data_IF_283347665253
#
_entry.id   IF_283347665253
#
_cell.length_a   1.000
_cell.length_b   1.000
_cell.length_c   1.000
_cell.angle_alpha   90.00
_cell.angle_beta   90.00
_cell.angle_gamma   90.00
#
_symmetry.space_group_name_H-M   'P 1'
#
loop_
_entity.id
_entity.type
_entity.pdbx_description
1 polymer ?
#
# COMPACT_ATOMS: atom_id res chain seq x y z
N UNK A 1 7.90 10.73 -4.78
CA UNK A 1 8.33 11.97 -5.58
C UNK A 1 8.03 13.18 -4.38
N UNK A 2 9.10 13.91 -4.02
CA UNK A 2 8.93 15.25 -3.01
C UNK A 2 9.38 16.37 -4.57
N UNK A 3 8.08 17.87 -4.16
CA UNK A 3 8.67 18.93 -5.01
C UNK A 3 8.59 19.70 -4.10
N UNK A 4 8.90 20.89 -4.08
CA UNK A 4 9.02 22.34 -3.90
C UNK A 4 8.69 23.64 -4.83
N UNK A 5 8.29 24.85 -4.39
CA UNK A 5 7.91 25.94 -5.09
C UNK A 5 7.08 26.28 -6.08
N UNK A 6 6.04 25.22 -5.39
CA UNK A 6 4.08 25.12 -6.09
C UNK A 6 3.54 26.71 -5.80
N UNK A 7 2.59 26.70 -7.00
CA UNK A 7 1.53 27.66 -6.80
C UNK A 7 0.27 27.19 -6.08
N UNK A 8 0.13 27.53 -5.48
CA UNK A 8 -1.45 27.17 -4.46
C UNK A 8 -2.62 28.17 -4.46
N UNK A 9 -2.35 29.41 -5.18
CA UNK A 9 -3.43 29.84 -5.66
C UNK A 9 -4.19 29.78 -6.31
N UNK A 10 -3.86 28.55 -7.51
CA UNK A 10 -4.39 28.65 -8.74
C UNK A 10 -5.22 27.42 -8.48
N UNK A 11 -5.03 26.60 -7.45
CA UNK A 11 -5.75 25.29 -6.87
C UNK A 11 -6.72 25.13 -6.09
N UNK A 12 -7.51 24.47 -6.08
CA UNK A 12 -8.44 23.51 -5.13
C UNK A 12 -8.49 23.31 -4.08
N UNK A 13 -8.55 23.67 -2.68
CA UNK A 13 -8.43 23.39 -1.60
C UNK A 13 -9.38 22.00 -1.64
N UNK A 14 -8.88 20.93 -0.37
CA UNK A 14 -9.16 20.03 0.41
C UNK A 14 -9.12 19.79 1.56
N UNK A 15 -10.18 20.43 2.48
CA UNK A 15 -10.31 20.23 3.92
C UNK A 15 -10.53 18.83 4.39
N UNK A 16 -10.10 19.02 5.76
CA UNK A 16 -10.02 17.73 5.79
C UNK A 16 -12.13 17.96 6.42
N UNK A 17 -12.44 16.54 6.53
CA UNK A 17 -13.99 16.53 6.93
C UNK A 17 -14.47 17.30 7.96
N UNK A 18 -15.68 17.59 8.26
CA UNK A 18 -16.08 18.46 9.64
C UNK A 18 -16.18 17.49 10.66
N UNK A 19 -16.56 16.24 10.50
CA UNK A 19 -16.32 15.07 11.67
C UNK A 19 -15.07 14.75 11.46
N UNK A 20 -14.26 14.62 12.54
CA UNK A 20 -13.05 13.57 12.56
C UNK A 20 -13.03 12.52 13.04
N UNK A 21 -12.72 11.79 12.00
CA UNK A 21 -12.59 10.26 12.42
C UNK A 21 -10.77 9.60 12.83
N UNK A 22 -10.70 8.83 13.89
CA UNK A 22 -9.63 8.77 14.43
C UNK A 22 -9.35 7.45 14.56
N UNK A 23 -8.07 7.21 14.35
CA UNK A 23 -7.41 5.73 13.88
C UNK A 23 -7.69 4.76 15.91
N UNK A 24 -7.86 5.53 16.63
CA UNK A 24 -8.03 5.03 17.94
C UNK A 24 -9.17 5.56 18.76
N UNK A 25 -10.09 4.60 19.30
CA UNK A 25 -11.55 5.27 19.74
C UNK A 25 -11.08 5.71 21.03
N UNK A 26 -9.81 5.85 21.64
CA UNK A 26 -9.73 6.99 22.62
C UNK A 26 -8.95 7.86 22.34
N UNK A 27 -8.49 8.21 21.21
CA UNK A 27 -8.47 10.17 20.75
C UNK A 27 -9.93 10.67 20.37
N UNK A 28 -9.33 11.63 21.50
CA UNK A 28 -11.18 12.41 21.46
C UNK A 28 -10.53 13.87 20.65
N UNK A 29 -9.48 14.15 20.50
CA UNK A 29 -9.26 15.71 19.77
C UNK A 29 -8.04 15.21 19.19
N UNK A 30 -7.79 16.04 17.69
CA UNK A 30 -6.32 16.36 17.22
C UNK A 30 -5.45 17.47 18.16
N UNK A 31 -4.82 17.58 18.04
CA UNK A 31 -3.73 18.39 19.02
C UNK A 31 -2.75 19.29 17.99
N UNK A 32 -2.64 18.97 16.80
CA UNK A 32 -2.13 19.57 16.01
C UNK A 32 -2.94 20.43 14.69
N UNK A 33 -2.10 21.93 14.08
CA UNK A 33 -2.87 22.21 13.04
C UNK A 33 -3.19 21.36 11.82
N UNK A 34 -4.48 21.03 11.43
CA UNK A 34 -4.75 20.43 10.21
C UNK A 34 -4.51 21.21 9.19
N UNK A 35 -3.37 20.88 8.21
CA UNK A 35 -3.11 21.71 6.77
C UNK A 35 -4.09 21.29 5.64
N UNK A 36 -4.94 21.69 4.72
CA UNK A 36 -5.65 21.12 3.56
C UNK A 36 -5.11 20.71 2.72
N UNK A 37 -5.33 19.32 1.79
CA UNK A 37 -4.55 19.48 0.70
C UNK A 37 -4.89 20.08 -0.48
N UNK A 38 -3.88 19.88 -1.61
CA UNK A 38 -4.61 21.07 -2.98
C UNK A 38 -4.59 20.09 -4.15
N UNK A 39 -5.76 20.24 -4.86
CA UNK A 39 -5.93 19.40 -5.77
C UNK A 39 -5.22 19.87 -6.96
N UNK A 40 -4.73 19.12 -8.28
CA UNK A 40 -4.60 19.43 -9.44
C UNK A 40 -5.01 18.50 -10.54
N UNK A 41 -4.03 18.03 -11.74
CA UNK A 41 -4.59 17.33 -12.67
C UNK A 41 -3.49 17.50 -13.46
N UNK A 42 -3.59 16.01 -14.64
CA UNK A 42 -2.49 16.10 -15.68
C UNK A 42 -3.51 16.58 -16.61
N UNK A 43 -2.66 16.33 -17.50
CA UNK A 43 -3.65 17.06 -18.84
C UNK A 43 -2.83 16.29 -20.22
N UNK A 44 -3.71 16.76 -21.27
CA UNK A 44 -2.81 16.15 -22.83
C UNK A 44 -1.09 16.26 -22.77
N UNK A 45 -0.74 17.53 -22.03
CA UNK A 45 0.35 17.92 -22.71
C UNK A 45 0.98 16.73 -21.99
N UNK A 46 0.79 16.65 -20.53
CA UNK A 46 1.58 15.76 -19.83
C UNK A 46 1.46 14.30 -20.11
N UNK A 47 -0.01 13.95 -20.44
CA UNK A 47 -0.30 12.71 -21.48
C UNK A 47 1.10 12.40 -22.20
N UNK A 48 1.37 13.66 -23.47
CA UNK A 48 1.11 13.05 -24.62
C UNK A 48 3.03 12.74 -24.34
N UNK A 49 3.37 13.78 -23.41
CA UNK A 49 5.02 13.61 -22.72
C UNK A 49 5.21 12.82 -22.15
N UNK A 50 4.58 11.65 -21.20
CA UNK A 50 4.42 10.23 -20.88
C UNK A 50 4.57 9.21 -22.06
N UNK A 51 3.82 9.79 -23.11
CA UNK A 51 3.62 8.73 -23.81
C UNK A 51 4.69 8.24 -24.97
N UNK A 52 4.82 9.57 -25.25
CA UNK A 52 7.00 9.67 -26.21
C UNK A 52 7.72 9.12 -25.51
N UNK A 53 7.91 9.23 -24.45
CA UNK A 53 8.84 8.84 -23.36
C UNK A 53 8.26 7.17 -22.44
N UNK A 54 7.43 6.54 -23.11
CA UNK A 54 7.19 5.41 -22.27
C UNK A 54 7.97 3.92 -22.53
N UNK A 55 8.93 3.95 -23.28
CA UNK A 55 9.78 2.75 -23.36
C UNK A 55 11.11 3.19 -23.03
N UNK A 56 11.15 4.54 -22.11
CA UNK A 56 12.23 4.69 -21.06
C UNK A 56 11.84 4.48 -19.53
N UNK A 57 10.60 4.30 -19.43
CA UNK A 57 10.11 4.05 -18.50
C UNK A 57 10.99 2.27 -17.76
N UNK A 58 11.25 2.31 -16.70
CA UNK A 58 11.77 1.11 -15.97
C UNK A 58 11.22 0.02 -16.19
N UNK A 59 10.11 0.24 -16.05
CA UNK A 59 8.48 -0.48 -15.67
C UNK A 59 8.18 -1.45 -17.44
N UNK A 60 8.28 -0.26 -18.25
CA UNK A 60 7.90 -0.55 -19.82
C UNK A 60 9.25 -0.83 -20.50
N UNK A 61 10.36 -0.89 -20.29
CA UNK A 61 11.58 -0.97 -21.04
C UNK A 61 11.75 -2.78 -20.84
N UNK A 62 11.23 -3.43 -20.02
CA UNK A 62 11.78 -4.59 -19.68
C UNK A 62 12.89 -4.51 -18.62
N UNK A 63 13.36 -3.62 -18.04
CA UNK A 63 14.41 -3.49 -16.86
C UNK A 63 13.69 -4.21 -15.66
N UNK A 64 12.50 -4.25 -15.14
CA UNK A 64 12.15 -4.68 -14.43
C UNK A 64 11.34 -5.91 -14.89
N UNK A 65 11.66 -7.17 -14.56
CA UNK A 65 10.81 -8.53 -15.29
C UNK A 65 10.22 -9.31 -14.27
N UNK A 66 10.37 -8.60 -12.88
CA UNK A 66 9.78 -9.89 -11.87
C UNK A 66 8.20 -8.91 -11.62
N UNK A 67 7.34 -10.73 -11.83
CA UNK A 67 6.00 -9.92 -11.07
C UNK A 67 6.13 -8.82 -9.55
N UNK A 68 6.07 -8.07 -8.93
CA UNK A 68 6.46 -7.63 -8.43
C UNK A 68 5.53 -7.96 -6.96
N UNK A 69 5.22 -7.47 -5.30
CA UNK A 69 4.21 -8.23 -5.05
C UNK A 69 3.63 -7.00 -4.33
N UNK A 70 3.71 -5.80 -5.32
CA UNK A 70 2.61 -4.22 -5.05
C UNK A 70 2.50 -3.97 -6.18
N UNK A 71 1.32 -3.62 -6.23
CA UNK A 71 0.58 -3.38 -7.54
C UNK A 71 0.40 -1.40 -6.81
N UNK A 72 1.19 -0.66 -7.11
CA UNK A 72 0.92 0.71 -7.32
C UNK A 72 0.95 1.04 -8.80
N UNK A 73 -0.11 1.43 -9.60
CA UNK A 73 -0.32 2.18 -11.05
C UNK A 73 0.40 3.13 -10.58
N UNK A 74 1.48 3.23 -11.76
CA UNK A 74 2.18 4.53 -12.25
C UNK A 74 1.67 5.71 -12.70
N UNK A 75 1.92 6.82 -13.65
CA UNK A 75 1.18 7.73 -14.29
C UNK A 75 1.36 7.26 -15.50
N UNK A 76 2.04 6.51 -15.94
CA UNK A 76 2.09 5.75 -17.13
C UNK A 76 1.10 4.77 -17.45
N UNK A 77 1.17 3.84 -16.41
CA UNK A 77 0.11 2.74 -16.42
C UNK A 77 -1.19 3.43 -16.84
N UNK A 78 -1.62 4.60 -15.94
CA UNK A 78 -2.88 5.45 -16.51
C UNK A 78 -3.48 6.48 -17.44
N UNK A 79 -2.14 6.39 -17.88
CA UNK A 79 -2.18 7.27 -19.07
C UNK A 79 -2.56 6.14 -20.25
N UNK A 80 -2.01 5.02 -20.41
CA UNK A 80 -2.00 3.65 -20.76
C UNK A 80 -3.31 2.88 -20.91
N UNK A 81 -3.27 2.64 -19.65
CA UNK A 81 -4.95 2.04 -19.35
C UNK A 81 -6.23 2.84 -19.59
N UNK A 82 -6.41 3.92 -18.80
CA UNK A 82 -7.08 5.08 -19.20
C UNK A 82 -6.73 6.33 -20.10
N UNK A 83 -7.00 5.93 -21.26
CA UNK A 83 -6.20 6.64 -22.53
C UNK A 83 -7.60 7.26 -23.07
N UNK A 84 -8.71 7.18 -22.63
CA UNK A 84 -9.75 7.69 -22.78
C UNK A 84 -10.06 8.92 -21.78
N UNK A 85 -9.08 8.66 -20.82
CA UNK A 85 -9.77 9.99 -19.68
C UNK A 85 -8.63 11.20 -19.81
N UNK A 86 -9.17 12.54 -20.16
CA UNK A 86 -8.37 13.50 -20.09
C UNK A 86 -7.39 14.05 -19.14
N UNK A 87 -8.09 13.57 -17.92
CA UNK A 87 -6.91 13.88 -16.86
C UNK A 87 -6.93 13.09 -15.67
N UNK A 88 -5.98 12.93 -14.96
CA UNK A 88 -6.28 12.10 -13.63
C UNK A 88 -5.83 13.00 -12.52
N UNK A 89 -6.02 12.68 -11.30
CA UNK A 89 -6.43 13.60 -10.64
C UNK A 89 -4.85 13.22 -9.37
N UNK A 90 -4.56 14.75 -9.13
CA UNK A 90 -3.18 14.50 -8.24
C UNK A 90 -3.44 15.30 -7.00
N UNK A 91 -3.08 14.62 -5.90
CA UNK A 91 -3.57 15.35 -4.45
C UNK A 91 -2.25 16.11 -3.99
N UNK A 92 -1.77 17.28 -3.60
CA UNK A 92 -0.85 17.70 -3.16
C UNK A 92 -0.84 18.14 -1.68
N UNK A 93 0.45 17.34 -1.22
CA UNK A 93 -0.27 16.67 0.38
C UNK A 93 0.99 17.35 1.05
N UNK A 94 0.93 18.40 1.53
CA UNK A 94 2.11 18.40 2.56
C UNK A 94 2.71 17.40 3.37
N UNK A 95 4.50 17.16 3.63
CA UNK A 95 5.00 16.45 4.28
C UNK A 95 5.12 16.60 6.02
N UNK A 96 4.59 17.70 6.18
CA UNK A 96 4.62 17.66 7.50
C UNK A 96 4.75 19.59 7.59
N UNK A 97 3.81 20.34 8.92
CA UNK A 97 4.25 21.60 9.48
C UNK A 97 4.85 22.20 9.27
N UNK A 98 6.32 21.57 9.67
CA UNK A 98 7.67 23.07 9.55
C UNK A 98 8.27 22.21 7.93
N UNK A 99 7.82 21.92 6.86
CA UNK A 99 8.09 20.82 5.80
C UNK A 99 7.79 21.83 4.59
N UNK A 100 8.97 22.50 3.65
CA UNK A 100 8.60 23.09 2.46
C UNK A 100 7.85 22.03 1.52
N UNK A 101 8.18 20.95 1.62
CA UNK A 101 8.01 19.53 0.78
C UNK A 101 6.69 19.15 0.36
N UNK A 102 6.41 18.88 -0.57
CA UNK A 102 4.90 18.38 -0.81
C UNK A 102 4.79 17.15 -1.76
N UNK A 103 3.94 16.16 -1.10
CA UNK A 103 4.12 14.96 -1.97
C UNK A 103 2.75 14.61 -3.37
N UNK A 104 3.11 15.16 -4.41
CA UNK A 104 2.23 14.35 -5.28
C UNK A 104 1.79 13.11 -5.46
N UNK A 105 0.90 12.56 -4.65
CA UNK A 105 -0.22 11.87 -4.66
C UNK A 105 -0.51 11.65 -6.17
N UNK A 106 -0.82 10.28 -6.68
CA UNK A 106 -1.47 10.12 -8.45
C UNK A 106 -0.60 9.97 -8.91
N UNK A 107 0.53 10.17 -9.22
CA UNK A 107 1.76 10.74 -10.03
C UNK A 107 2.97 9.90 -10.09
N UNK A 108 3.22 8.54 -9.28
CA UNK A 108 4.36 7.80 -9.22
C UNK A 108 5.17 7.62 -10.72
N UNK A 109 6.00 7.30 -10.66
CA UNK A 109 6.57 7.17 -12.09
C UNK A 109 8.08 6.50 -12.03
N UNK A 110 7.99 5.80 -12.56
CA UNK A 110 9.89 5.49 -13.24
C UNK A 110 10.35 6.13 -14.46
N UNK A 111 9.66 6.75 -15.23
CA UNK A 111 10.63 7.83 -15.84
C UNK A 111 11.79 8.61 -16.06
N UNK A 112 12.91 8.71 -16.50
CA UNK A 112 14.32 9.80 -16.23
C UNK A 112 13.39 10.54 -15.58
N UNK A 113 14.37 11.21 -14.65
CA UNK A 113 14.25 12.33 -13.81
C UNK A 113 14.18 13.83 -14.98
N UNK A 114 14.79 13.72 -16.63
CA UNK A 114 14.49 14.89 -17.60
C UNK A 114 13.02 14.94 -17.39
N UNK A 115 12.54 13.52 -17.98
CA UNK A 115 11.36 13.52 -18.58
C UNK A 115 10.02 13.92 -17.52
N UNK A 116 10.85 13.54 -16.48
CA UNK A 116 9.81 13.74 -14.70
C UNK A 116 10.19 15.42 -14.34
N UNK A 117 10.56 16.04 -14.96
CA UNK A 117 10.97 17.32 -14.63
C UNK A 117 10.15 18.18 -15.97
N UNK A 118 10.20 17.47 -16.90
CA UNK A 118 9.17 18.35 -18.39
C UNK A 118 7.87 17.88 -18.15
N UNK A 119 7.40 16.55 -17.51
CA UNK A 119 5.94 16.70 -17.52
C UNK A 119 5.40 17.68 -16.17
N UNK A 120 6.13 17.43 -15.33
CA UNK A 120 5.88 18.36 -14.20
C UNK A 120 5.42 19.39 -14.16
N UNK A 121 6.37 20.29 -14.81
CA UNK A 121 6.12 21.63 -15.32
C UNK A 121 5.00 22.12 -16.16
N UNK A 122 4.56 20.98 -16.76
CA UNK A 122 3.19 20.97 -17.23
C UNK A 122 1.65 20.60 -16.69
N UNK A 123 1.58 20.98 -15.72
CA UNK A 123 0.69 20.69 -14.43
C UNK A 123 0.22 22.02 -13.95
N UNK A 124 -0.60 22.32 -13.91
CA UNK A 124 -1.31 23.43 -13.26
C UNK A 124 -0.93 23.74 -11.92
N UNK A 125 -0.33 24.64 -11.41
CA UNK A 125 0.25 24.98 -10.18
C UNK A 125 1.92 24.54 -9.91
N UNK A 126 2.19 23.62 -10.50
CA UNK A 126 3.76 23.06 -10.71
C UNK A 126 4.23 23.81 -11.73
N UNK A 127 3.92 24.83 -12.66
CA UNK A 127 5.09 24.96 -13.61
C UNK A 127 6.57 25.23 -13.18
N UNK A 128 6.24 26.25 -11.79
CA UNK A 128 7.92 26.55 -11.38
C UNK A 128 8.24 25.61 -10.31
N UNK A 129 7.42 24.58 -10.07
CA UNK A 129 8.00 23.15 -9.01
C UNK A 129 9.34 22.80 -9.13
N UNK A 130 9.93 22.56 -8.14
CA UNK A 130 11.44 21.86 -7.99
C UNK A 130 11.05 20.41 -7.28
N UNK A 131 11.88 19.29 -8.19
CA UNK A 131 11.39 18.04 -7.80
C UNK A 131 13.11 17.80 -7.12
N UNK A 132 12.73 17.99 -5.52
CA UNK A 132 13.78 17.53 -4.69
C UNK A 132 13.89 16.03 -4.67
N UNK A 133 13.72 15.06 -4.78
CA UNK A 133 13.77 13.51 -4.87
C UNK A 133 12.54 13.15 -5.85
N UNK A 134 13.15 12.50 -6.61
CA UNK A 134 12.77 12.20 -8.57
C UNK A 134 11.69 10.71 -7.90
N UNK A 135 10.40 10.45 -8.72
CA UNK A 135 10.32 8.57 -8.66
C UNK A 135 11.05 8.22 -9.17
N UNK A 136 10.86 6.66 -8.59
CA UNK A 136 11.87 5.30 -8.71
C UNK A 136 10.92 4.54 -8.61
N UNK A 137 11.28 3.39 -9.29
CA UNK A 137 10.35 2.28 -9.84
C UNK A 137 11.71 1.29 -8.54
N UNK A 138 11.15 0.31 -8.04
CA UNK A 138 11.26 -0.71 -7.06
C UNK A 138 10.90 -2.00 -7.50
N UNK A 139 12.28 -2.61 -7.63
CA UNK A 139 11.90 -4.46 -7.59
C UNK A 139 11.66 -4.39 -5.98
N UNK A 140 10.92 -5.84 -6.26
CA UNK A 140 10.83 -6.46 -5.09
C UNK A 140 11.34 -8.13 -5.08
N UNK A 141 11.82 -8.61 -4.75
CA UNK A 141 11.96 -9.68 -4.42
C UNK A 141 11.16 -10.90 -3.34
N UNK A 142 10.66 -12.16 -3.58
CA UNK A 142 9.43 -12.55 -2.53
C UNK A 142 10.17 -13.78 -2.82
N UNK A 143 9.77 -14.95 -2.25
CA UNK A 143 9.11 -16.10 -2.13
C UNK A 143 8.52 -16.87 -2.12
N UNK A 144 7.97 -18.47 -2.93
CA UNK A 144 6.99 -18.76 -2.97
C UNK A 144 6.49 -18.90 -1.42
N UNK A 145 5.21 -18.46 -1.54
CA UNK A 145 4.72 -18.68 0.29
C UNK A 145 4.31 -20.00 0.55
N UNK A 146 3.96 -20.84 -0.88
CA UNK A 146 4.09 -22.29 -0.02
C UNK A 146 5.19 -23.16 0.26
N UNK A 147 6.09 -22.04 0.35
CA UNK A 147 7.48 -23.03 1.25
C UNK A 147 7.20 -22.75 2.80
N UNK A 148 6.51 -21.86 3.13
CA UNK A 148 5.74 -21.87 4.58
C UNK A 148 5.13 -22.85 4.90
N UNK A 149 4.75 -23.15 6.22
CA UNK A 149 3.77 -23.45 6.86
C UNK A 149 2.45 -22.60 7.34
N UNK A 150 1.41 -23.38 8.00
CA UNK A 150 0.31 -22.24 8.15
C UNK A 150 0.62 -21.29 9.34
N UNK A 151 2.14 -21.84 10.33
CA UNK A 151 2.52 -20.99 11.03
C UNK A 151 3.14 -19.79 10.54
N UNK A 152 3.23 -19.68 9.45
CA UNK A 152 4.47 -18.82 8.30
C UNK A 152 5.70 -19.10 8.52
N UNK A 153 5.97 -20.36 9.90
CA UNK A 153 7.53 -20.86 9.72
C UNK A 153 7.76 -21.24 8.62
N UNK A 154 9.00 -21.56 8.07
CA UNK A 154 9.53 -21.71 6.52
C UNK A 154 9.67 -23.35 6.70
N UNK A 155 9.41 -24.15 5.82
CA UNK A 155 9.96 -25.19 5.56
C UNK A 155 11.15 -26.07 5.81
N UNK A 156 12.40 -25.11 5.33
CA UNK A 156 13.72 -25.23 5.11
C UNK A 156 14.63 -24.78 6.35
N UNK A 157 14.21 -23.67 7.22
CA UNK A 157 14.83 -22.78 7.94
C UNK A 157 14.26 -23.35 9.60
N UNK A 158 14.14 -24.11 10.35
CA UNK A 158 13.57 -24.26 11.74
C UNK A 158 14.03 -22.78 12.62
N UNK A 159 12.71 -21.92 13.24
CA UNK A 159 12.80 -20.85 14.13
C UNK A 159 13.06 -19.58 12.91
N UNK A 160 12.94 -19.44 11.81
CA UNK A 160 12.56 -18.40 10.71
C UNK A 160 11.21 -18.47 10.10
N UNK A 161 10.28 -17.24 10.41
CA UNK A 161 9.30 -16.83 10.47
C UNK A 161 9.32 -15.88 9.37
N UNK A 162 8.60 -15.48 8.12
CA UNK A 162 8.28 -14.45 6.95
C UNK A 162 7.16 -13.78 7.27
N UNK A 163 6.95 -12.54 6.97
CA UNK A 163 5.80 -12.10 7.01
C UNK A 163 5.73 -10.64 6.06
N UNK A 164 4.71 -10.48 5.74
CA UNK A 164 4.49 -9.23 4.73
C UNK A 164 4.72 -9.45 3.22
N UNK A 165 5.66 -8.15 2.85
CA UNK A 165 5.96 -8.35 1.42
C UNK A 165 6.06 -9.74 1.40
N UNK A 166 7.59 -10.25 1.59
CA UNK A 166 8.28 -10.95 1.72
C UNK A 166 7.49 -12.70 1.06
N UNK A 167 6.16 -12.68 1.63
CA UNK A 167 5.51 -13.66 1.01
C UNK A 167 4.39 -13.42 -0.36
N UNK A 168 4.81 -12.53 -0.96
CA UNK A 168 4.53 -12.20 -1.96
C UNK A 168 2.93 -11.75 -1.85
N UNK A 169 2.68 -10.81 -1.13
CA UNK A 169 1.20 -9.65 -0.41
C UNK A 169 1.69 -8.15 -0.79
N UNK A 170 0.63 -7.76 -1.04
CA UNK A 170 0.77 -6.44 -1.03
C UNK A 170 -0.56 -5.46 0.10
N UNK A 171 -0.12 -4.92 1.09
CA UNK A 171 -0.90 -3.69 1.88
C UNK A 171 -0.73 -4.27 2.84
N UNK A 172 -0.86 -3.15 4.00
CA UNK A 172 -0.56 -2.80 5.28
C UNK A 172 -0.73 -3.86 6.43
N UNK A 173 -2.42 -4.26 6.30
CA UNK A 173 -3.47 -5.10 6.85
C UNK A 173 -3.07 -6.38 6.61
N UNK A 174 -2.74 -6.82 5.47
CA UNK A 174 -2.26 -8.38 5.05
C UNK A 174 -0.56 -8.65 5.82
N UNK A 175 0.13 -7.19 5.54
CA UNK A 175 1.28 -7.38 6.46
C UNK A 175 1.38 -7.72 7.60
N UNK A 176 0.26 -6.75 8.62
CA UNK A 176 0.45 -6.72 10.07
C UNK A 176 -0.35 -8.27 10.36
N UNK A 177 -1.07 -8.59 9.43
CA UNK A 177 -1.70 -9.71 9.62
C UNK A 177 -1.00 -10.61 10.03
N UNK A 178 -0.01 -11.19 8.85
CA UNK A 178 0.73 -12.18 8.72
C UNK A 178 2.29 -11.90 9.92
N UNK A 179 2.57 -10.35 10.11
CA UNK A 179 3.08 -10.30 11.54
C UNK A 179 2.60 -10.61 12.71
N UNK A 180 1.53 -10.61 12.95
CA UNK A 180 0.94 -11.39 14.12
C UNK A 180 0.97 -13.11 14.05
N UNK A 181 0.32 -13.49 13.07
CA UNK A 181 1.15 -14.59 12.58
C UNK A 181 2.17 -15.61 13.26
N UNK A 182 2.85 -14.74 12.71
CA UNK A 182 4.40 -15.33 12.46
C UNK A 182 5.14 -14.62 13.56
N UNK A 183 4.77 -13.66 14.79
CA UNK A 183 5.15 -13.52 15.91
C UNK A 183 4.76 -14.21 17.12
N UNK A 184 3.14 -14.74 17.09
CA UNK A 184 2.67 -15.79 18.02
C UNK A 184 3.20 -16.81 17.74
N UNK A 185 3.23 -17.59 16.85
CA UNK A 185 3.78 -18.41 16.42
C UNK A 185 5.16 -18.89 16.90
N UNK A 186 5.82 -18.08 16.75
CA UNK A 186 7.42 -17.89 16.46
C UNK A 186 7.88 -17.74 18.88
N UNK A 187 6.54 -17.10 19.25
CA UNK A 187 6.65 -17.13 21.15
C UNK A 187 6.42 -18.12 21.41
N UNK A 188 5.10 -18.47 20.59
CA UNK A 188 4.69 -20.70 21.24
C UNK A 188 5.49 -21.22 20.63
N UNK A 189 6.09 -21.38 19.79
CA UNK A 189 6.97 -22.33 19.68
C UNK A 189 7.98 -22.51 21.13
N UNK A 190 8.44 -21.81 21.78
CA UNK A 190 9.26 -22.02 22.68
C UNK A 190 8.73 -23.07 23.72
N UNK A 191 7.38 -23.15 23.69
CA UNK A 191 7.00 -24.11 24.16
C UNK A 191 6.51 -25.46 23.68
N UNK A 192 6.67 -25.43 22.62
CA UNK A 192 6.32 -26.82 21.51
C UNK A 192 4.83 -26.89 21.36
N UNK A 193 4.18 -25.35 21.10
CA UNK A 193 2.55 -25.46 20.56
C UNK A 193 2.48 -24.28 19.12
N UNK A 194 1.68 -24.61 18.34
CA UNK A 194 1.59 -23.45 17.38
C UNK A 194 -0.13 -23.09 17.37
N UNK A 195 -0.19 -22.09 16.59
CA UNK A 195 -1.49 -21.95 16.50
C UNK A 195 -2.25 -21.37 14.78
N UNK A 196 -3.21 -21.92 14.44
CA UNK A 196 -3.74 -22.22 13.05
C UNK A 196 -4.73 -20.96 13.07
N UNK A 197 -5.09 -19.96 12.44
CA UNK A 197 -6.13 -18.96 12.27
C UNK A 197 -7.27 -19.95 11.31
N UNK A 198 -8.49 -20.20 11.52
CA UNK A 198 -8.84 -20.90 10.54
C UNK A 198 -9.78 -20.18 9.56
N UNK A 199 -9.86 -20.05 8.19
CA UNK A 199 -10.39 -20.02 7.86
C UNK A 199 -12.37 -19.73 7.49
N UNK A 200 -12.44 -20.21 8.80
CA UNK A 200 -13.78 -19.96 9.09
C UNK A 200 -14.10 -19.13 10.30
N UNK A 201 -12.97 -18.51 11.04
CA UNK A 201 -13.19 -17.90 11.73
C UNK A 201 -12.60 -16.28 11.87
N UNK A 202 -11.94 -15.99 10.72
CA UNK A 202 -10.84 -14.54 10.10
C UNK A 202 -10.32 -14.61 8.85
N UNK A 203 -10.21 -13.56 8.61
CA UNK A 203 -9.80 -12.66 6.91
C UNK A 203 -8.30 -13.28 7.16
N UNK A 204 -7.55 -13.25 8.39
CA UNK A 204 -6.07 -13.63 8.78
C UNK A 204 -5.95 -15.01 8.14
N UNK A 205 -7.16 -16.12 8.68
CA UNK A 205 -6.79 -17.06 8.29
C UNK A 205 -7.09 -17.67 6.79
N UNK A 206 -8.01 -17.14 5.97
CA UNK A 206 -8.33 -17.17 4.77
C UNK A 206 -6.98 -16.77 3.62
N UNK A 207 -6.01 -15.67 4.24
CA UNK A 207 -5.23 -14.96 3.87
C UNK A 207 -3.96 -16.17 4.17
N UNK A 208 -3.43 -16.89 4.83
CA UNK A 208 -2.72 -17.92 5.28
C UNK A 208 -2.81 -19.05 4.58
N UNK A 209 -4.35 -19.25 4.48
CA UNK A 209 -4.70 -20.96 3.94
C UNK A 209 -4.33 -20.69 1.68
N UNK A 210 -4.94 -18.83 1.71
CA UNK A 210 -4.54 -18.83 0.26
C UNK A 210 -2.74 -19.02 0.00
N UNK A 211 -2.10 -18.52 0.89
CA UNK A 211 -1.03 -18.36 0.43
C UNK A 211 -0.31 -19.26 0.83
N UNK A 212 -0.38 -20.35 1.71
CA UNK A 212 0.69 -21.60 1.60
C UNK A 212 0.21 -22.63 1.07
N UNK A 213 -0.79 -22.54 0.71
CA UNK A 213 -1.43 -23.77 0.41
C UNK A 213 -1.97 -24.03 -1.61
N UNK A 214 -2.67 -22.68 -1.91
CA UNK A 214 -2.35 -21.79 -3.57
C UNK A 214 -1.21 -21.16 -4.11
N UNK A 215 -0.55 -20.74 -3.33
CA UNK A 215 0.71 -19.70 -3.82
C UNK A 215 -0.05 -18.75 -4.23
N UNK A 216 1.10 -18.04 -5.14
CA UNK A 216 0.86 -16.37 -5.88
C UNK A 216 1.38 -16.46 -7.20
N UNK A 217 0.38 -15.89 -8.24
CA UNK A 217 0.53 -15.79 -9.51
C UNK A 217 0.60 -13.95 -9.66
N UNK A 218 0.31 -13.71 -8.87
CA UNK A 218 -0.12 -12.05 -8.66
C UNK A 218 0.38 -11.23 -7.65
N UNK A 219 0.88 -10.06 -7.13
CA UNK A 219 0.42 -9.40 -5.62
C UNK A 219 -0.60 -10.10 -5.40
N UNK A 220 -0.57 -10.29 -3.98
CA UNK A 220 -1.91 -11.26 -3.16
C UNK A 220 -2.63 -10.31 -2.44
N UNK A 221 -3.58 -9.84 -2.24
CA UNK A 221 -4.82 -8.65 -2.02
C UNK A 221 -5.90 -9.50 -1.01
N UNK A 222 -6.41 -9.09 0.23
CA UNK A 222 -7.13 -9.73 0.71
C UNK A 222 -8.58 -8.82 -0.11
N UNK A 223 -9.26 -9.59 -0.34
CA UNK A 223 -10.98 -9.54 -0.40
C UNK A 223 -12.14 -10.04 -0.16
N UNK A 224 -13.42 -9.42 0.18
CA UNK A 224 -13.87 -10.18 0.98
C UNK A 224 -14.34 -11.64 0.07
N UNK A 225 -14.45 -11.43 -0.90
CA UNK A 225 -14.93 -12.08 -2.20
C UNK A 225 -14.03 -13.62 -1.45
N UNK A 226 -12.76 -13.38 -1.15
CA UNK A 226 -11.98 -14.81 -1.30
C UNK A 226 -12.29 -15.59 0.43
N UNK A 227 -13.30 -15.06 0.89
CA UNK A 227 -14.10 -15.93 1.84
C UNK A 227 -15.04 -16.54 1.68
N UNK A 228 -15.09 -17.81 1.96
CA UNK A 228 -16.35 -18.78 1.89
C UNK A 228 -17.17 -18.07 2.83
N UNK A 229 -17.17 -17.73 3.92
CA UNK A 229 -18.21 -17.28 5.04
C UNK A 229 -18.38 -16.03 5.44
N UNK A 230 -17.80 -14.99 4.18
CA UNK A 230 -18.09 -13.82 4.07
C UNK A 230 -19.11 -12.50 4.64
N UNK A 231 -20.20 -13.31 5.16
CA UNK A 231 -21.50 -13.17 5.33
C UNK A 231 -20.98 -13.05 7.47
N UNK A 232 -20.42 -14.29 7.72
CA UNK A 232 -19.88 -14.04 8.89
C UNK A 232 -19.35 -13.50 9.32
N UNK A 233 -17.79 -13.30 8.56
CA UNK A 233 -16.64 -12.43 8.73
C UNK A 233 -17.20 -11.20 8.46
N UNK A 234 -17.55 -10.19 9.35
CA UNK A 234 -17.72 -8.87 9.27
C UNK A 234 -16.78 -8.48 10.45
N UNK A 235 -16.23 -6.76 9.79
CA UNK A 235 -15.77 -6.10 10.93
C UNK A 235 -16.33 -5.49 12.34
N UNK A 236 -17.72 -5.71 12.08
CA UNK A 236 -18.85 -5.17 13.17
C UNK A 236 -18.79 -6.25 14.44
N UNK A 237 -18.51 -7.46 14.17
CA UNK A 237 -18.36 -8.65 14.99
C UNK A 237 -17.28 -9.27 15.33
N UNK A 238 -16.52 -8.88 14.95
CA UNK A 238 -15.27 -9.26 14.91
C UNK A 238 -14.08 -9.54 16.22
N UNK A 239 -14.92 -8.92 17.35
CA UNK A 239 -14.47 -8.97 18.83
C UNK A 239 -14.90 -9.93 18.86
N UNK A 240 -16.66 -10.31 18.56
CA UNK A 240 -17.18 -11.08 19.94
C UNK A 240 -16.75 -12.73 18.79
N UNK A 241 -16.21 -12.68 17.81
CA UNK A 241 -15.53 -13.68 17.34
C UNK A 241 -14.40 -13.93 17.51
N UNK A 242 -13.31 -13.08 18.64
CA UNK A 242 -11.82 -13.15 18.26
C UNK A 242 -11.20 -12.91 19.49
N UNK A 243 -12.10 -12.45 20.00
CA UNK A 243 -11.74 -11.59 21.89
C UNK A 243 -11.28 -12.56 22.57
N UNK A 244 -11.53 -14.17 22.43
CA UNK A 244 -11.67 -15.03 23.27
C UNK A 244 -10.42 -15.78 23.31
N UNK A 245 -10.57 -15.87 22.21
CA UNK A 245 -9.22 -16.55 21.12
C UNK A 245 -8.24 -16.00 21.07
N UNK A 246 -8.22 -14.56 21.15
CA UNK A 246 -7.16 -13.59 21.26
C UNK A 246 -6.58 -13.47 23.50
N UNK A 247 -7.59 -13.78 23.60
CA UNK A 247 -7.26 -14.09 25.11
C UNK A 247 -6.93 -14.84 25.30
N UNK A 248 -7.25 -16.41 25.46
CA UNK A 248 -6.52 -17.25 25.77
C UNK A 248 -4.91 -17.44 24.77
N UNK A 249 -4.92 -16.51 24.09
CA UNK A 249 -3.15 -16.62 23.00
C UNK A 249 -2.50 -15.50 23.70
N UNK A 250 -3.09 -14.73 24.68
CA UNK A 250 -2.20 -13.72 25.65
C UNK A 250 -1.99 -12.36 24.67
N UNK A 251 -2.76 -11.97 23.37
CA UNK A 251 -2.94 -11.08 22.97
C UNK A 251 -3.20 -9.77 23.02
N UNK A 252 -4.42 -10.03 24.44
CA UNK A 252 -5.01 -9.44 24.67
C UNK A 252 -4.53 -8.84 26.18
N UNK A 253 -4.05 -7.80 26.78
CA UNK A 253 -3.75 -7.07 27.81
C UNK A 253 -5.16 -7.53 28.87
N UNK A 254 -5.27 -7.70 29.61
CA UNK A 254 -6.35 -7.81 30.64
C UNK A 254 -5.89 -6.83 32.21
#
# INVERSE_FOLDING_TARGET
>A
MCIRDRDFTKLEKQYADDEHSYFSFLTKKTHNEQLPCHMTYTNESVHNIIQKNITKSAIYSGKISGTGPRYCPSVEDKVVKFADKLRHQIFLEPEGLDSDLIYPNGISTSLPPEVQNEFISKINGLENAKIVRHGYAIEYDFIDPQELYQTLETKKIKGLYLAGQINGTTGYEEAAGQGLVAGLNAAISLNNKEYVFSRNDSYIGVMIDDLTLKGVTEPYRMFTSRAEYRLLLRADNADLRLTETGHNLSLIHI
#
